data_IF_738625886867
#
_entry.id   IF_738625886867
#
_cell.length_a   1.000
_cell.length_b   1.000
_cell.length_c   1.000
_cell.angle_alpha   90.00
_cell.angle_beta   90.00
_cell.angle_gamma   90.00
#
_symmetry.space_group_name_H-M   'P 1'
#
loop_
_entity.id
_entity.type
_entity.pdbx_description
1 polymer ?
#
# COMPACT_ATOMS: atom_id res chain seq x y z
N UNK A 1 -25.43 -15.00 3.87
CA UNK A 1 -25.71 -13.76 4.79
C UNK A 1 -24.46 -13.15 5.21
N UNK A 2 -24.15 -12.32 4.11
CA UNK A 2 -22.81 -11.31 4.20
C UNK A 2 -22.83 -9.88 2.98
N UNK A 3 -23.34 -9.84 1.62
CA UNK A 3 -23.52 -9.29 0.85
C UNK A 3 -24.83 -7.80 1.09
N UNK A 4 -25.63 -8.27 1.85
CA UNK A 4 -26.78 -7.08 2.06
C UNK A 4 -26.33 -6.15 2.81
N UNK A 5 -25.78 -6.67 4.03
CA UNK A 5 -24.57 -5.89 5.23
C UNK A 5 -23.38 -5.30 4.65
N UNK A 6 -23.22 -5.52 4.13
CA UNK A 6 -21.66 -4.55 3.02
C UNK A 6 -22.25 -4.00 1.96
N UNK A 7 -23.72 -4.29 1.25
CA UNK A 7 -24.58 -3.09 0.44
C UNK A 7 -24.81 -2.00 1.59
N UNK A 8 -25.40 -2.07 2.60
CA UNK A 8 -26.11 -0.90 3.42
C UNK A 8 -24.64 -0.05 3.75
N UNK A 9 -23.99 -0.87 4.49
CA UNK A 9 -22.30 -0.52 4.75
C UNK A 9 -22.29 0.53 3.83
N UNK A 10 -21.53 0.06 2.58
CA UNK A 10 -21.09 0.71 1.46
C UNK A 10 -21.75 1.69 1.75
N UNK A 11 -23.46 2.03 1.37
CA UNK A 11 -24.08 3.18 1.33
C UNK A 11 -24.05 4.17 2.32
N UNK A 12 -23.84 3.42 3.74
CA UNK A 12 -24.19 4.42 4.41
C UNK A 12 -22.50 5.38 5.03
N UNK A 13 -21.49 4.98 4.45
CA UNK A 13 -20.28 5.32 4.22
C UNK A 13 -19.26 5.73 3.67
N UNK A 14 -20.01 5.62 2.49
CA UNK A 14 -19.17 5.76 1.29
C UNK A 14 -20.18 6.75 0.52
N UNK A 15 -19.67 7.46 -0.42
CA UNK A 15 -20.21 8.50 -1.41
C UNK A 15 -20.10 8.10 -3.02
N UNK A 16 -21.14 6.62 -2.59
CA UNK A 16 -21.30 6.33 -4.02
C UNK A 16 -21.08 6.94 -5.52
N UNK A 17 -22.23 7.74 -4.50
CA UNK A 17 -23.13 8.68 -6.54
C UNK A 17 -22.37 9.41 -6.84
N UNK A 18 -21.18 9.90 -6.22
CA UNK A 18 -19.82 11.26 -6.87
C UNK A 18 -18.50 10.23 -6.28
N UNK A 19 -18.72 9.10 -6.46
CA UNK A 19 -17.31 8.38 -6.48
C UNK A 19 -16.38 8.71 -7.93
N UNK A 20 -15.64 8.79 -7.18
CA UNK A 20 -14.21 9.12 -8.58
C UNK A 20 -13.03 8.62 -8.31
N UNK A 21 -12.12 7.77 -9.46
CA UNK A 21 -10.69 7.56 -9.13
C UNK A 21 -10.11 8.35 -9.23
N UNK A 22 -8.63 8.76 -8.14
CA UNK A 22 -7.59 9.85 -8.24
C UNK A 22 -7.02 9.51 -9.63
N UNK A 23 -6.83 10.90 -9.83
CA UNK A 23 -5.21 10.80 -10.63
C UNK A 23 -4.89 9.73 -11.19
N UNK A 24 -4.13 9.06 -10.25
CA UNK A 24 -3.11 7.79 -10.51
C UNK A 24 -3.90 6.59 -11.14
N UNK A 25 -5.50 6.77 -11.33
CA UNK A 25 -5.76 5.62 -12.53
C UNK A 25 -5.87 5.87 -13.78
N UNK A 26 -5.26 7.34 -14.04
CA UNK A 26 -4.83 7.47 -15.29
C UNK A 26 -3.43 7.83 -15.93
N UNK A 27 -2.76 7.27 -15.33
CA UNK A 27 -1.77 7.12 -15.51
C UNK A 27 -1.22 7.29 -17.38
N UNK A 28 -0.29 7.99 -17.72
CA UNK A 28 -0.36 8.48 -19.15
C UNK A 28 0.38 7.31 -19.79
N UNK A 29 0.88 6.24 -19.37
CA UNK A 29 1.64 4.68 -20.03
C UNK A 29 1.34 3.69 -19.58
N UNK A 30 1.86 2.79 -19.87
CA UNK A 30 1.42 1.68 -19.17
C UNK A 30 2.74 1.15 -17.89
N UNK A 31 3.75 1.46 -18.15
CA UNK A 31 5.35 1.77 -17.73
C UNK A 31 5.30 1.78 -15.90
N UNK A 32 4.58 3.07 -16.04
CA UNK A 32 3.78 3.73 -14.56
C UNK A 32 3.11 3.19 -13.79
N UNK A 33 2.02 2.21 -14.66
CA UNK A 33 1.30 1.38 -13.72
C UNK A 33 2.10 0.31 -12.86
N UNK A 34 3.26 -0.10 -13.62
CA UNK A 34 4.11 -1.16 -13.17
C UNK A 34 5.00 -0.79 -12.20
N UNK A 35 5.13 0.47 -12.04
CA UNK A 35 6.14 1.28 -10.93
C UNK A 35 5.16 1.17 -9.59
N UNK A 36 4.11 2.07 -9.71
CA UNK A 36 2.96 2.13 -8.82
C UNK A 36 2.95 0.72 -8.36
N UNK A 37 2.24 -0.16 -9.18
CA UNK A 37 2.12 -1.16 -8.20
C UNK A 37 3.29 -1.74 -7.50
N UNK A 38 4.03 -2.04 -7.96
CA UNK A 38 5.78 -2.32 -7.57
C UNK A 38 5.79 -1.63 -6.38
N UNK A 39 5.77 -0.42 -6.33
CA UNK A 39 6.11 0.62 -4.74
C UNK A 39 4.96 0.44 -3.84
N UNK A 40 3.83 0.59 -4.33
CA UNK A 40 2.54 0.33 -3.66
C UNK A 40 2.58 -0.66 -2.33
N UNK A 41 3.86 -1.66 -2.44
CA UNK A 41 3.54 -2.97 -1.31
C UNK A 41 4.25 -2.61 -0.24
N UNK A 42 3.55 -2.00 0.81
CA UNK A 42 4.25 -1.63 2.02
C UNK A 42 4.76 -0.48 2.42
N UNK A 43 4.46 0.05 1.46
CA UNK A 43 5.01 1.46 1.45
C UNK A 43 3.74 2.95 1.97
N UNK A 44 3.70 4.02 2.10
CA UNK A 44 2.70 5.19 2.76
C UNK A 44 2.62 5.79 0.96
N UNK A 45 1.61 5.86 0.61
CA UNK A 45 0.78 6.06 -1.11
C UNK A 45 1.88 7.27 -1.48
N UNK A 46 1.86 8.26 -1.00
CA UNK A 46 2.87 9.31 -0.72
C UNK A 46 4.23 9.11 -1.87
N UNK A 47 5.01 7.74 -0.61
CA UNK A 47 5.97 7.69 -1.72
C UNK A 47 5.90 6.92 -2.37
N UNK A 48 4.83 6.60 -3.16
CA UNK A 48 5.02 5.78 -4.46
C UNK A 48 4.66 6.77 -5.75
N UNK A 49 3.32 7.78 -5.01
CA UNK A 49 3.09 8.69 -6.22
C UNK A 49 4.29 9.29 -6.48
N UNK A 50 5.42 9.93 -5.25
CA UNK A 50 6.88 10.52 -5.62
C UNK A 50 7.45 9.60 -6.26
N UNK A 51 7.57 8.32 -6.54
CA UNK A 51 8.60 7.13 -7.54
C UNK A 51 7.91 7.37 -8.81
N UNK A 52 6.61 7.53 -9.05
CA UNK A 52 5.98 8.00 -10.47
C UNK A 52 6.78 9.42 -10.74
N UNK A 53 6.40 9.90 -10.54
CA UNK A 53 6.65 11.81 -10.64
C UNK A 53 8.02 11.71 -10.80
N UNK A 54 8.68 10.98 -9.66
CA UNK A 54 10.57 11.31 -10.11
C UNK A 54 10.44 10.95 -11.61
N UNK A 55 10.28 9.47 -11.71
CA UNK A 55 10.06 8.61 -13.43
C UNK A 55 9.81 9.99 -14.28
N UNK A 56 8.92 10.31 -14.10
CA UNK A 56 8.19 11.11 -15.05
C UNK A 56 9.02 12.40 -15.46
N UNK A 57 9.33 13.16 -14.06
CA UNK A 57 10.47 14.58 -14.43
C UNK A 57 11.47 13.96 -15.10
N UNK A 58 12.10 12.87 -14.64
CA UNK A 58 13.70 12.54 -15.33
C UNK A 58 13.74 12.40 -16.50
N UNK A 59 12.45 12.15 -17.11
CA UNK A 59 12.42 11.65 -18.93
C UNK A 59 11.51 12.87 -19.66
N UNK A 60 11.30 13.81 -18.95
CA UNK A 60 10.53 14.40 -19.50
C UNK A 60 8.90 14.50 -19.73
N UNK A 61 8.64 13.31 -19.34
CA UNK A 61 6.95 12.51 -19.66
C UNK A 61 5.91 12.95 -18.94
N UNK A 62 4.95 13.09 -19.38
CA UNK A 62 3.22 13.50 -19.29
C UNK A 62 2.65 12.44 -17.73
N UNK A 63 2.54 13.12 -16.79
CA UNK A 63 2.37 12.03 -15.44
C UNK A 63 0.83 11.40 -15.76
N UNK A 64 -0.07 12.12 -16.35
CA UNK A 64 -1.44 11.84 -16.05
C UNK A 64 -1.82 12.31 -17.59
N UNK A 65 -2.82 11.13 -17.71
CA UNK A 65 -3.33 11.82 -19.37
C UNK A 65 -5.59 11.78 -18.53
N UNK A 66 -5.55 12.50 -17.54
CA UNK A 66 -6.74 12.32 -16.79
C UNK A 66 -8.25 12.55 -18.29
N UNK A 67 -7.87 13.41 -19.38
CA UNK A 67 -8.68 13.90 -20.79
C UNK A 67 -8.90 12.35 -21.20
N UNK A 68 -8.14 11.60 -21.37
CA UNK A 68 -7.66 10.65 -22.14
C UNK A 68 -7.72 10.54 -23.69
N UNK A 69 -6.73 11.41 -24.09
CA UNK A 69 -6.59 12.08 -25.49
C UNK A 69 -5.91 10.84 -26.36
N UNK A 70 -5.55 11.12 -27.49
CA UNK A 70 -4.83 10.46 -28.31
C UNK A 70 -3.13 10.35 -28.22
N UNK A 71 -2.44 11.17 -27.15
CA UNK A 71 -1.28 11.56 -27.20
C UNK A 71 -0.80 10.97 -25.86
N UNK A 72 -1.14 9.95 -25.36
CA UNK A 72 -1.25 9.68 -24.28
C UNK A 72 -0.29 8.31 -24.92
N UNK A 73 0.22 7.15 -23.68
CA UNK A 73 1.33 6.43 -24.01
C UNK A 73 2.73 6.06 -24.93
N UNK A 74 3.09 6.92 -24.35
CA UNK A 74 4.31 7.95 -24.97
C UNK A 74 5.76 7.47 -24.73
N UNK A 75 5.24 6.61 -23.91
CA UNK A 75 6.70 5.63 -22.85
C UNK A 75 6.14 4.35 -22.71
N UNK A 76 7.27 3.65 -24.04
CA UNK A 76 6.69 1.64 -23.90
C UNK A 76 7.40 0.89 -22.82
N UNK A 77 7.08 -0.10 -22.46
CA UNK A 77 7.62 -1.23 -21.70
C UNK A 77 8.64 -1.35 -21.76
N UNK A 78 9.35 -1.61 -23.04
CA UNK A 78 10.36 -1.64 -23.85
C UNK A 78 11.76 -0.54 -23.50
N UNK A 79 11.47 0.83 -23.97
CA UNK A 79 11.84 2.18 -23.74
C UNK A 79 12.10 1.79 -21.93
N UNK A 80 11.11 1.37 -21.19
CA UNK A 80 11.54 1.60 -19.78
C UNK A 80 12.65 0.81 -19.11
N UNK A 81 12.58 -0.75 -20.25
CA UNK A 81 13.74 -1.56 -19.40
C UNK A 81 15.16 -1.07 -20.48
N UNK A 82 15.10 -0.74 -21.24
CA UNK A 82 16.33 -0.15 -22.04
C UNK A 82 17.19 1.23 -20.98
N UNK A 83 16.07 2.01 -20.47
CA UNK A 83 16.68 2.74 -19.43
C UNK A 83 17.11 2.94 -18.58
N UNK A 84 16.22 1.50 -17.71
CA UNK A 84 16.87 0.55 -16.69
C UNK A 84 17.84 -0.04 -16.31
N UNK A 85 18.12 -0.56 -17.81
CA UNK A 85 19.34 -1.86 -18.39
C UNK A 85 20.74 -0.71 -18.30
N UNK A 86 20.32 0.35 -19.07
CA UNK A 86 21.20 1.31 -19.68
C UNK A 86 21.94 2.10 -18.25
N UNK A 87 21.00 2.50 -17.22
CA UNK A 87 21.59 2.97 -16.10
C UNK A 87 22.16 1.95 -15.15
N UNK A 88 22.10 0.78 -15.00
CA UNK A 88 21.77 0.05 -14.18
C UNK A 88 20.94 0.08 -12.49
N UNK A 89 20.81 -1.10 -12.37
CA UNK A 89 19.84 -1.10 -11.10
C UNK A 89 19.83 0.41 -9.95
N UNK A 90 21.17 -0.04 -8.83
CA UNK A 90 21.11 1.13 -8.28
C UNK A 90 21.29 2.21 -8.48
N UNK A 91 21.96 2.68 -9.90
CA UNK A 91 21.94 4.45 -10.46
C UNK A 91 20.26 4.37 -10.45
N UNK A 92 19.63 3.64 -11.21
CA UNK A 92 18.13 3.81 -10.99
C UNK A 92 17.28 4.03 -9.93
N UNK A 93 17.46 3.25 -8.94
CA UNK A 93 17.16 4.00 -7.58
C UNK A 93 17.51 5.17 -6.95
N UNK A 94 18.24 5.02 -7.00
CA UNK A 94 19.47 6.67 -6.72
C UNK A 94 18.77 7.89 -7.75
N UNK A 95 18.72 8.02 -8.87
CA UNK A 95 18.63 9.04 -9.42
C UNK A 95 17.27 8.57 -10.52
N UNK A 96 16.44 8.01 -11.03
CA UNK A 96 15.87 8.02 -12.04
C UNK A 96 14.06 7.88 -10.45
N UNK A 97 14.16 6.59 -9.97
CA UNK A 97 13.17 6.93 -9.13
C UNK A 97 13.47 7.07 -7.59
N UNK A 98 14.54 7.74 -7.10
CA UNK A 98 15.41 8.92 -6.15
C UNK A 98 14.53 7.54 -4.53
N UNK A 99 14.11 6.19 -5.00
CA UNK A 99 13.76 5.15 -3.94
C UNK A 99 14.29 3.73 -3.96
N UNK A 100 15.14 3.49 -2.54
CA UNK A 100 16.04 2.26 -2.52
C UNK A 100 15.32 1.01 -1.68
N UNK A 101 13.91 1.55 -1.33
CA UNK A 101 12.74 0.67 -0.65
C UNK A 101 13.06 -0.81 -1.48
N UNK A 102 12.79 -2.06 -0.36
CA UNK A 102 13.59 -2.89 -0.99
C UNK A 102 11.91 -4.21 -1.20
N UNK A 103 11.80 -5.02 -1.32
CA UNK A 103 10.34 -5.69 -1.85
C UNK A 103 10.62 -6.51 -0.11
N UNK A 104 11.75 -6.74 0.50
CA UNK A 104 11.32 -7.88 2.25
C UNK A 104 12.73 -6.96 3.28
N UNK A 105 12.69 -6.31 3.59
CA UNK A 105 13.66 -5.81 4.50
C UNK A 105 14.16 -6.94 4.89
N UNK A 106 14.61 -7.96 4.85
CA UNK A 106 15.39 -9.37 5.50
C UNK A 106 16.09 -9.74 4.24
N UNK A 107 15.90 -10.18 3.02
CA UNK A 107 16.07 -10.63 1.99
C UNK A 107 15.80 -10.51 0.64
N UNK A 108 14.69 -9.33 0.72
CA UNK A 108 13.86 -8.57 -0.35
C UNK A 108 14.94 -8.28 -2.04
N UNK A 109 15.04 -7.90 -3.14
CA UNK A 109 15.23 -7.17 -4.12
C UNK A 109 15.17 -5.70 -4.10
N UNK A 110 16.37 -4.53 -4.67
CA UNK A 110 15.35 -3.59 -4.41
C UNK A 110 13.96 -3.71 -5.29
N UNK A 111 13.15 -2.84 -5.28
CA UNK A 111 11.94 -2.70 -6.14
C UNK A 111 12.30 -2.12 -7.31
N UNK A 112 13.11 -1.83 -7.53
CA UNK A 112 13.71 -0.99 -9.03
C UNK A 112 14.01 -2.32 -9.82
N UNK A 113 14.53 -3.32 -9.10
CA UNK A 113 14.84 -4.61 -9.86
C UNK A 113 13.51 -5.32 -10.02
N UNK A 114 13.06 -5.33 -9.40
CA UNK A 114 11.54 -6.04 -9.21
C UNK A 114 10.69 -5.18 -10.08
N UNK A 115 11.00 -4.13 -10.50
CA UNK A 115 10.17 -3.25 -11.79
C UNK A 115 10.78 -3.30 -12.90
N UNK A 116 11.80 -3.84 -13.45
CA UNK A 116 12.69 -4.80 -14.35
C UNK A 116 11.92 -5.89 -14.66
N UNK A 117 12.11 -7.00 -13.78
CA UNK A 117 11.61 -7.93 -13.76
C UNK A 117 10.17 -8.23 -14.39
N UNK A 118 9.08 -7.40 -13.72
CA UNK A 118 8.18 -6.96 -13.84
C UNK A 118 7.53 -6.73 -15.58
N UNK A 119 8.52 -5.60 -16.10
CA UNK A 119 8.46 -5.08 -17.25
C UNK A 119 8.81 -6.08 -18.17
N UNK A 120 9.74 -6.89 -18.08
CA UNK A 120 10.86 -7.90 -18.92
C UNK A 120 9.44 -9.08 -19.18
N UNK A 121 8.75 -9.42 -18.37
CA UNK A 121 7.63 -10.47 -18.14
C UNK A 121 6.64 -9.66 -19.16
N UNK A 122 6.19 -8.42 -19.11
CA UNK A 122 4.96 -8.23 -20.10
C UNK A 122 5.59 -8.17 -21.50
N UNK A 123 7.12 -7.53 -21.45
CA UNK A 123 7.80 -7.24 -22.92
C UNK A 123 7.69 -8.55 -23.50
N UNK A 124 8.15 -10.17 -22.69
CA UNK A 124 7.96 -11.37 -23.32
C UNK A 124 6.43 -12.20 -24.22
N UNK A 125 5.62 -11.19 -23.31
CA UNK A 125 3.89 -11.34 -23.96
C UNK A 125 3.45 -10.63 -25.32
N UNK A 126 4.51 -9.52 -25.53
CA UNK A 126 4.05 -8.64 -26.33
C UNK A 126 3.37 -6.88 -25.82
N UNK A 127 3.44 -7.37 -23.97
CA UNK A 127 2.56 -6.09 -23.57
C UNK A 127 3.50 -4.83 -23.46
N UNK A 128 3.28 -3.99 -24.44
CA UNK A 128 3.93 -2.53 -24.20
C UNK A 128 3.42 -1.15 -23.97
N UNK A 129 2.04 -1.45 -23.80
CA UNK A 129 0.88 0.06 -23.83
C UNK A 129 0.09 -0.62 -23.43
N UNK A 130 -0.65 0.41 -22.81
CA UNK A 130 -2.25 0.55 -22.26
C UNK A 130 -3.20 0.07 -23.31
N UNK A 131 -3.11 0.54 -24.63
CA UNK A 131 -3.94 -0.07 -25.79
C UNK A 131 -3.26 -1.55 -25.76
N UNK A 132 -2.36 -2.51 -25.42
CA UNK A 132 -1.79 -3.68 -25.66
C UNK A 132 -2.89 -4.51 -24.81
N UNK A 133 -3.29 -3.92 -23.03
CA UNK A 133 -3.92 -4.60 -22.10
C UNK A 133 -5.47 -4.88 -22.88
N UNK A 134 -5.98 -3.59 -23.45
CA UNK A 134 -7.34 -3.37 -24.16
C UNK A 134 -7.39 -4.48 -24.83
N UNK A 135 -7.01 -4.25 -26.35
CA UNK A 135 -6.94 -5.05 -26.82
C UNK A 135 -6.75 -6.90 -26.68
N UNK A 136 -5.70 -6.97 -25.94
CA UNK A 136 -5.30 -8.68 -26.37
C UNK A 136 -5.37 -8.95 -24.81
N UNK A 137 -5.69 -8.45 -23.74
CA UNK A 137 -6.08 -8.55 -22.10
C UNK A 137 -4.61 -9.24 -21.86
N UNK A 138 -4.58 -9.30 -20.38
CA UNK A 138 -3.07 -10.26 -20.17
C UNK A 138 -3.33 -11.43 -20.10
N UNK A 139 -2.43 -12.40 -20.52
CA UNK A 139 -2.88 -14.04 -20.22
C UNK A 139 -2.12 -14.04 -19.04
N UNK A 140 -3.25 -15.48 -18.48
CA UNK A 140 -2.62 -15.95 -17.11
C UNK A 140 -1.42 -16.43 -16.80
N UNK A 141 -0.73 -16.87 -17.94
CA UNK A 141 0.86 -16.78 -17.46
C UNK A 141 1.49 -15.69 -17.37
N UNK A 142 1.17 -14.66 -17.57
CA UNK A 142 2.10 -13.18 -16.55
C UNK A 142 1.79 -13.47 -15.43
N UNK A 143 0.24 -13.53 -14.82
CA UNK A 143 0.28 -13.39 -13.15
C UNK A 143 1.24 -14.47 -12.95
N UNK A 144 1.35 -15.84 -13.28
CA UNK A 144 2.07 -16.84 -12.74
C UNK A 144 3.59 -16.60 -12.76
N UNK A 145 3.95 -15.77 -13.57
CA UNK A 145 5.60 -15.53 -13.63
C UNK A 145 5.82 -14.37 -13.09
N UNK A 146 4.76 -13.50 -12.54
CA UNK A 146 4.47 -12.04 -11.92
C UNK A 146 4.97 -12.63 -10.52
N UNK A 147 4.01 -13.50 -9.63
CA UNK A 147 4.46 -13.86 -8.67
C UNK A 147 5.62 -14.21 -8.26
N UNK A 148 6.00 -15.03 -8.92
CA UNK A 148 7.58 -15.62 -8.86
C UNK A 148 8.40 -14.52 -8.88
N UNK A 149 8.40 -13.18 -8.67
CA UNK A 149 9.41 -12.09 -8.68
C UNK A 149 9.40 -12.17 -6.80
N UNK A 150 10.73 -12.09 -6.09
CA UNK A 150 10.56 -11.80 -4.92
C UNK A 150 9.97 -10.66 -4.26
N UNK A 151 8.65 -11.21 -3.49
CA UNK A 151 7.62 -9.74 -3.01
C UNK A 151 6.55 -9.36 -3.58
N UNK A 152 6.43 -10.51 -4.62
CA UNK A 152 5.58 -10.14 -5.45
C UNK A 152 4.68 -11.68 -5.08
N UNK A 153 4.50 -12.74 -4.50
CA UNK A 153 3.80 -13.73 -4.87
C UNK A 153 2.33 -13.76 -3.85
N UNK A 154 2.20 -12.62 -3.05
CA UNK A 154 0.83 -12.15 -2.98
C UNK A 154 -0.34 -11.91 -3.94
N UNK A 155 0.49 -11.39 -4.77
CA UNK A 155 -0.72 -11.22 -6.30
C UNK A 155 -1.26 -10.32 -5.76
N UNK A 156 -1.19 -9.15 -4.35
CA UNK A 156 -1.86 -7.49 -4.06
C UNK A 156 -0.72 -7.20 -5.86
N UNK A 157 0.34 -6.83 -6.26
CA UNK A 157 1.05 -5.93 -6.78
C UNK A 157 0.39 -5.79 -8.37
N UNK A 158 0.01 -6.95 -8.73
CA UNK A 158 -0.48 -7.65 -10.30
C UNK A 158 -1.59 -7.27 -10.46
N UNK A 159 -2.89 -7.52 -9.42
CA UNK A 159 -4.15 -7.19 -9.16
C UNK A 159 -4.57 -5.37 -8.73
N UNK A 160 -3.65 -5.05 -7.99
CA UNK A 160 -3.17 -3.41 -8.29
C UNK A 160 -2.96 -2.96 -9.83
N UNK A 161 -2.02 -3.71 -10.71
CA UNK A 161 -1.39 -3.41 -11.87
C UNK A 161 -2.38 -3.78 -12.52
N UNK A 162 -3.60 -4.41 -12.44
CA UNK A 162 -4.45 -4.62 -13.58
C UNK A 162 -5.65 -3.59 -13.07
N UNK A 163 -5.66 -3.02 -12.10
CA UNK A 163 -6.59 -1.82 -11.54
C UNK A 163 -6.23 -0.89 -12.24
N UNK A 164 -4.81 -0.49 -12.36
CA UNK A 164 -4.32 0.75 -12.47
C UNK A 164 -4.38 0.87 -14.06
N UNK A 165 -3.86 -0.16 -14.99
CA UNK A 165 -4.04 -0.58 -16.23
C UNK A 165 -5.93 -0.58 -17.18
N UNK A 166 -6.24 -0.47 -16.14
CA UNK A 166 -7.95 0.15 -16.55
C UNK A 166 -9.06 -1.14 -16.20
N UNK A 167 -8.58 -2.20 -15.51
CA UNK A 167 -9.32 -3.21 -15.36
C UNK A 167 -10.41 -3.08 -14.65
N UNK A 168 -11.45 -2.77 -14.82
CA UNK A 168 -12.63 -2.51 -13.72
C UNK A 168 -13.03 -3.42 -12.52
N UNK A 169 -12.93 -5.11 -12.95
CA UNK A 169 -13.13 -6.29 -12.53
C UNK A 169 -12.51 -6.19 -11.42
N UNK A 170 -11.14 -5.85 -11.13
CA UNK A 170 -10.37 -6.32 -10.15
C UNK A 170 -10.46 -5.27 -9.07
N UNK A 171 -9.98 -6.05 -7.79
CA UNK A 171 -9.53 -5.01 -6.65
C UNK A 171 -8.36 -5.87 -6.21
N UNK A 172 -7.98 -4.70 -5.05
CA UNK A 172 -6.70 -4.79 -4.61
C UNK A 172 -7.02 -5.31 -2.95
N UNK A 173 -6.87 -6.36 -2.32
CA UNK A 173 -7.81 -6.38 -0.85
C UNK A 173 -6.94 -6.18 -0.29
N UNK A 174 -5.99 -5.11 0.12
CA UNK A 174 -4.74 -4.05 1.16
C UNK A 174 -5.67 -4.53 2.38
N UNK A 175 -4.41 -4.09 3.55
CA UNK A 175 -4.75 -3.93 5.12
C UNK A 175 -6.17 -2.85 5.20
N UNK A 176 -6.76 -1.85 4.08
CA UNK A 176 -7.59 -1.18 4.21
C UNK A 176 -8.80 -1.70 3.93
N UNK A 177 -8.81 -2.53 2.56
CA UNK A 177 -9.50 -3.03 2.25
C UNK A 177 -10.05 -4.41 3.11
N UNK A 178 -9.53 -4.90 3.44
CA UNK A 178 -9.62 -6.71 4.43
C UNK A 178 -9.91 -5.68 5.54
N UNK A 179 -9.72 -4.32 6.14
CA UNK A 179 -9.81 -4.05 7.70
C UNK A 179 -11.16 -3.71 7.18
N UNK A 180 -11.87 -2.91 6.30
CA UNK A 180 -13.18 -2.63 6.55
C UNK A 180 -14.08 -3.50 6.14
N UNK A 181 -13.97 -4.43 5.40
CA UNK A 181 -14.55 -5.97 5.03
C UNK A 181 -14.78 -6.35 6.70
N UNK A 182 -13.98 -6.59 7.38
CA UNK A 182 -13.83 -7.36 8.84
C UNK A 182 -14.89 -5.98 9.49
N UNK A 183 -14.60 -4.91 9.62
CA UNK A 183 -15.75 -4.28 10.31
C UNK A 183 -17.30 -4.08 10.23
N UNK A 184 -17.31 -4.18 9.14
CA UNK A 184 -18.67 -4.44 8.42
C UNK A 184 -19.39 -5.66 8.67
N UNK A 185 -18.57 -6.76 8.58
CA UNK A 185 -19.22 -8.02 8.08
C UNK A 185 -19.22 -9.04 9.51
N UNK A 186 -18.00 -8.46 10.14
CA UNK A 186 -17.03 -9.24 11.34
C UNK A 186 -16.41 -10.40 10.73
N UNK A 187 -16.30 -10.72 9.42
CA UNK A 187 -15.59 -11.95 9.42
C UNK A 187 -14.04 -11.54 8.83
N UNK A 188 -13.27 -12.41 9.07
CA UNK A 188 -11.96 -12.54 8.28
C UNK A 188 -11.90 -12.67 6.63
N UNK A 189 -11.46 -12.25 5.73
CA UNK A 189 -11.65 -12.69 4.38
C UNK A 189 -10.04 -13.19 3.73
N UNK A 190 -9.89 -14.08 3.03
CA UNK A 190 -8.74 -14.11 2.32
C UNK A 190 -8.86 -13.23 1.04
N UNK A 191 -7.57 -12.90 0.57
CA UNK A 191 -7.48 -12.04 -0.80
C UNK A 191 -8.64 -12.26 -1.85
N UNK A 192 -8.85 -13.45 -2.18
CA UNK A 192 -9.69 -14.21 -3.18
C UNK A 192 -11.02 -14.00 -2.23
N UNK A 193 -11.62 -14.45 -1.01
CA UNK A 193 -13.14 -14.09 -1.01
C UNK A 193 -13.00 -12.88 -1.08
N UNK A 194 -12.20 -11.56 -0.79
CA UNK A 194 -12.18 -10.86 -0.50
C UNK A 194 -13.02 -9.57 -2.33
N UNK A 195 -11.76 -10.30 -3.09
CA UNK A 195 -12.67 -10.05 -4.69
C UNK A 195 -14.02 -10.39 -4.65
N UNK A 196 -14.44 -11.81 -4.41
CA UNK A 196 -15.87 -12.46 -4.66
C UNK A 196 -16.81 -11.52 -3.85
N UNK A 197 -16.76 -11.10 -2.49
CA UNK A 197 -17.52 -10.33 -2.15
C UNK A 197 -17.81 -8.81 -2.49
N UNK A 198 -16.23 -8.58 -3.02
CA UNK A 198 -16.54 -7.02 -3.70
C UNK A 198 -17.27 -7.29 -5.02
N UNK A 199 -17.32 -8.10 -5.73
CA UNK A 199 -17.85 -8.29 -6.77
C UNK A 199 -19.68 -8.29 -6.90
N UNK A 200 -19.73 -9.55 -6.06
CA UNK A 200 -21.40 -9.62 -5.53
C UNK A 200 -21.98 -7.80 -5.17
N UNK A 201 -21.04 -7.51 -4.56
CA UNK A 201 -21.72 -6.11 -3.98
C UNK A 201 -21.75 -5.12 -4.68
N UNK A 202 -20.65 -5.13 -6.09
CA UNK A 202 -21.32 -4.57 -6.94
C UNK A 202 -22.35 -4.99 -7.73
N UNK A 203 -22.23 -5.72 -7.95
CA UNK A 203 -23.44 -6.80 -8.74
C UNK A 203 -25.28 -5.99 -8.15
N UNK A 204 -25.74 -6.23 -6.85
CA UNK A 204 -26.34 -5.71 -6.20
C UNK A 204 -26.87 -4.48 -6.04
N UNK A 205 -25.61 -4.17 -6.34
CA UNK A 205 -25.88 -1.78 -6.03
C UNK A 205 -26.05 -1.61 -7.55
N UNK A 206 -25.66 -2.78 -8.89
CA UNK A 206 -25.67 -1.88 -9.82
C UNK A 206 -26.70 -1.03 -10.01
N UNK A 207 -27.78 -1.58 -9.79
CA UNK A 207 -29.19 -0.92 -10.64
C UNK A 207 -28.86 0.12 -9.74
N UNK A 208 -28.88 0.88 -8.84
CA UNK A 208 -28.48 2.43 -7.99
C UNK A 208 -27.53 3.11 -8.52
N UNK A 209 -26.32 2.24 -8.41
CA UNK A 209 -25.29 3.03 -9.38
C UNK A 209 -24.94 3.00 -10.09
N UNK A 210 -24.73 2.63 -11.52
CA UNK A 210 -25.00 2.21 -12.61
C UNK A 210 -23.01 2.14 -13.33
N UNK A 211 -22.55 2.81 -12.93
CA UNK A 211 -21.18 3.41 -13.08
C UNK A 211 -20.13 2.82 -11.71
N UNK A 212 -21.15 1.82 -10.84
CA UNK A 212 -20.13 0.98 -9.80
C UNK A 212 -19.24 0.22 -10.23
N UNK A 213 -18.18 0.20 -10.61
CA UNK A 213 -17.06 -1.16 -10.44
C UNK A 213 -16.94 -1.18 -9.26
N UNK A 214 -16.04 -2.62 -9.40
CA UNK A 214 -14.97 -3.65 -8.15
C UNK A 214 -13.87 -2.38 -7.77
N UNK A 215 -13.35 -2.00 -9.13
CA UNK A 215 -12.44 -1.12 -9.29
C UNK A 215 -12.38 -0.21 -8.28
N UNK A 216 -13.70 1.03 -8.91
CA UNK A 216 -14.09 2.44 -7.63
C UNK A 216 -14.66 1.67 -6.50
N UNK A 217 -15.13 0.76 -6.01
CA UNK A 217 -15.69 0.57 -5.13
C UNK A 217 -14.47 0.18 -4.02
N UNK A 218 -13.16 -0.36 -4.26
CA UNK A 218 -12.13 -0.96 -3.76
C UNK A 218 -11.55 0.35 -3.16
N UNK A 219 -11.33 0.91 -4.59
CA UNK A 219 -10.51 2.48 -4.21
C UNK A 219 -11.73 3.41 -3.36
N UNK A 220 -12.77 3.60 -3.71
CA UNK A 220 -13.36 3.97 -2.37
C UNK A 220 -13.61 3.37 -1.22
N UNK A 221 -13.53 2.17 -0.74
CA UNK A 221 -13.23 1.91 0.78
C UNK A 221 -11.92 1.87 1.17
N UNK A 222 -10.91 2.00 0.01
CA UNK A 222 -9.37 2.25 0.48
C UNK A 222 -9.63 3.60 0.94
N UNK A 223 -10.09 4.84 0.01
CA UNK A 223 -9.85 6.10 0.38
C UNK A 223 -10.85 6.56 2.07
N UNK A 224 -11.82 5.97 2.18
CA UNK A 224 -12.71 6.14 2.82
C UNK A 224 -11.50 5.29 4.50
N UNK A 225 -10.89 4.52 4.25
CA UNK A 225 -10.08 3.94 5.51
C UNK A 225 -8.82 4.57 5.79
N UNK A 226 -8.02 5.52 4.44
CA UNK A 226 -6.96 5.98 5.03
C UNK A 226 -7.25 7.11 5.43
N UNK A 227 -8.01 8.19 4.83
CA UNK A 227 -8.88 9.43 5.04
C UNK A 227 -9.50 9.25 6.15
N UNK A 228 -10.25 8.35 7.48
CA UNK A 228 -11.12 8.64 8.08
C UNK A 228 -10.38 8.76 9.39
N UNK A 229 -10.97 9.65 10.34
CA UNK A 229 -10.43 10.07 11.88
C UNK A 229 -10.89 8.69 12.07
N UNK A 230 -9.67 7.89 12.61
CA UNK A 230 -9.73 7.16 13.53
C UNK A 230 -10.15 7.66 15.16
N UNK A 231 -11.50 8.20 15.57
CA UNK A 231 -11.63 7.89 17.19
C UNK A 231 -10.54 7.30 18.37
N UNK A 232 -9.85 6.24 17.50
CA UNK A 232 -8.77 5.47 18.74
C UNK A 232 -7.85 6.22 17.82
N UNK A 233 -7.39 7.48 19.02
CA UNK A 233 -5.89 7.17 19.50
C UNK A 233 -6.04 6.89 20.09
N UNK A 234 -4.83 5.64 19.29
CA UNK A 234 -3.55 4.41 19.78
C UNK A 234 -3.02 5.02 20.74
N UNK A 235 -3.79 4.76 22.15
CA UNK A 235 -2.66 5.24 23.57
C UNK A 235 -1.74 4.24 23.39
N UNK A 236 -0.40 4.59 22.94
CA UNK A 236 0.71 3.75 22.99
C UNK A 236 1.67 4.15 23.84
N UNK A 237 1.33 3.58 24.78
CA UNK A 237 2.66 3.77 26.73
C UNK A 237 3.90 3.27 25.81
N UNK A 238 4.94 4.19 25.63
CA UNK A 238 6.27 4.45 25.48
C UNK A 238 7.21 4.46 26.27
N UNK A 239 7.74 3.26 26.86
CA UNK A 239 9.23 3.67 28.24
C UNK A 239 9.82 4.24 27.12
N UNK A 240 10.10 5.15 27.96
CA UNK A 240 10.90 6.44 27.30
C UNK A 240 12.34 6.53 28.51
N UNK A 241 13.89 6.03 27.85
CA UNK A 241 14.46 6.86 28.77
C UNK A 241 14.81 8.35 29.14
N UNK A 242 15.33 8.85 29.94
CA UNK A 242 15.79 10.67 30.23
C UNK A 242 16.12 11.19 29.18
N UNK A 243 15.45 12.17 28.40
CA UNK A 243 15.80 13.16 27.32
C UNK A 243 14.87 13.31 25.85
N UNK A 244 14.48 12.33 26.00
CA UNK A 244 13.22 11.81 24.44
C UNK A 244 11.75 12.59 24.88
N UNK A 245 11.53 13.59 25.78
CA UNK A 245 9.99 14.50 26.00
C UNK A 245 10.29 15.78 25.42
N UNK A 246 11.81 15.93 25.61
CA UNK A 246 12.55 17.30 25.20
C UNK A 246 12.53 17.29 23.83
N UNK A 247 12.93 16.13 22.98
CA UNK A 247 13.45 15.70 21.48
C UNK A 247 11.61 15.72 20.96
N UNK A 248 10.99 15.13 21.66
CA UNK A 248 8.75 15.04 21.37
C UNK A 248 8.56 16.86 20.96
N UNK A 249 8.65 17.07 22.30
CA UNK A 249 8.61 18.71 22.16
C UNK A 249 9.30 19.97 21.12
N UNK A 250 10.45 19.38 20.95
CA UNK A 250 11.08 20.06 19.82
C UNK A 250 10.77 20.11 18.00
N UNK A 251 10.17 18.55 18.29
CA UNK A 251 9.48 18.12 16.86
C UNK A 251 7.93 18.77 16.54
N UNK A 252 7.49 19.44 17.42
CA UNK A 252 5.90 20.24 17.63
C UNK A 252 5.10 19.03 17.89
N UNK A 253 5.65 18.46 18.77
CA UNK A 253 4.29 17.21 18.87
C UNK A 253 3.86 17.41 20.73
N UNK A 254 3.10 17.78 21.02
CA UNK A 254 2.74 17.55 22.54
C UNK A 254 2.81 16.36 23.68
N UNK A 255 3.95 16.13 24.30
CA UNK A 255 4.08 14.95 24.91
C UNK A 255 3.32 15.41 26.51
N UNK A 256 2.48 14.50 27.13
CA UNK A 256 2.28 13.95 28.29
C UNK A 256 3.17 13.29 29.26
N UNK A 257 3.60 13.37 29.56
CA UNK A 257 4.64 12.37 30.40
C UNK A 257 3.95 12.23 32.12
N UNK A 258 4.14 11.08 33.09
CA UNK A 258 3.90 10.94 34.36
C UNK A 258 4.71 9.84 34.44
N UNK A 259 5.65 10.07 35.88
CA UNK A 259 6.30 9.32 36.42
C UNK A 259 5.55 8.13 36.95
N UNK A 260 6.17 6.72 36.50
CA UNK A 260 5.33 5.46 36.95
C UNK A 260 6.04 5.10 38.44
N UNK A 261 4.38 4.52 39.34
CA UNK A 261 4.87 3.60 40.33
C UNK A 261 5.69 1.96 39.49
N UNK A 262 6.39 1.65 40.45
CA UNK A 262 7.57 0.25 40.43
C UNK A 262 6.38 -1.20 39.71
N UNK A 263 5.20 -1.09 40.60
CA UNK A 263 3.74 -1.64 40.13
C UNK A 263 3.28 -1.18 38.79
N UNK A 264 3.47 -0.36 38.78
CA UNK A 264 2.96 0.22 37.15
C UNK A 264 3.51 -0.08 35.84
N UNK A 265 4.86 0.21 36.11
CA UNK A 265 6.13 -0.19 35.59
C UNK A 265 5.87 -1.73 35.28
N UNK A 266 6.28 -2.54 36.11
CA UNK A 266 6.24 -4.38 35.70
C UNK A 266 5.24 -4.49 34.75
N UNK A 267 3.82 -3.88 35.75
CA UNK A 267 2.72 -4.30 34.66
C UNK A 267 2.92 -3.74 33.19
N UNK A 268 2.91 -2.64 33.28
CA UNK A 268 3.35 -2.14 31.50
C UNK A 268 4.43 -3.03 31.16
N UNK A 269 5.62 -2.90 31.63
CA UNK A 269 6.38 -4.03 30.84
C UNK A 269 5.50 -5.33 30.55
N UNK A 270 5.23 -6.26 31.46
CA UNK A 270 4.72 -7.76 31.12
C UNK A 270 3.53 -7.22 30.12
N UNK A 271 3.13 -6.24 29.61
CA UNK A 271 2.05 -6.28 28.47
C UNK A 271 2.62 -5.82 27.23
N UNK A 272 3.80 -5.17 27.15
CA UNK A 272 4.81 -5.26 26.13
C UNK A 272 5.87 -6.08 25.62
N UNK A 273 6.18 -6.86 25.83
CA UNK A 273 6.79 -7.90 25.90
C UNK A 273 6.60 -8.74 24.23
N UNK A 274 7.62 -8.92 23.60
CA UNK A 274 8.23 -9.77 22.64
C UNK A 274 8.86 -10.43 22.64
N UNK A 275 9.27 -11.97 22.23
CA UNK A 275 10.04 -13.02 23.02
C UNK A 275 11.16 -13.00 22.47
N UNK A 276 12.38 -11.90 22.03
CA UNK A 276 13.59 -11.61 22.22
C UNK A 276 14.35 -10.66 23.39
N UNK A 277 13.36 -10.49 24.55
CA UNK A 277 13.68 -9.89 25.64
C UNK A 277 13.63 -10.76 26.88
N UNK A 278 12.60 -11.59 26.98
CA UNK A 278 12.09 -12.37 27.72
C UNK A 278 13.76 -13.36 28.48
N UNK A 279 15.04 -13.36 27.56
CA UNK A 279 16.53 -13.68 28.13
C UNK A 279 16.83 -12.80 28.97
N UNK A 280 16.93 -11.76 28.52
CA UNK A 280 17.65 -10.44 29.65
C UNK A 280 17.03 -10.61 31.11
N UNK A 281 15.70 -10.39 30.78
CA UNK A 281 14.83 -10.82 32.54
C UNK A 281 15.33 -11.64 33.38
N UNK A 282 15.66 -12.88 32.62
CA UNK A 282 16.37 -14.29 33.34
C UNK A 282 18.11 -14.13 33.77
N UNK A 283 18.49 -13.12 33.26
CA UNK A 283 20.04 -12.92 33.29
C UNK A 283 20.89 -11.64 34.52
N UNK A 284 19.51 -10.94 34.82
CA UNK A 284 19.81 -10.21 35.57
C UNK A 284 18.91 -9.73 36.62
N UNK A 285 18.14 -10.60 37.60
CA UNK A 285 17.77 -10.61 38.44
C UNK A 285 18.31 -9.43 40.05
N UNK A 286 17.89 -7.84 39.66
CA UNK A 286 18.25 -6.52 40.74
C UNK A 286 19.79 -6.66 40.99
N UNK A 287 20.13 -5.92 40.00
CA UNK A 287 21.38 -4.70 40.28
C UNK A 287 21.12 -3.31 38.83
N UNK A 288 20.98 -1.83 39.57
CA UNK A 288 21.13 -0.72 38.72
C UNK A 288 20.56 -0.51 37.79
N UNK A 289 18.90 -0.60 37.98
CA UNK A 289 18.01 0.12 37.19
C UNK A 289 17.55 2.04 37.92
N UNK A 290 17.52 2.56 36.58
CA UNK A 290 17.37 4.00 37.44
C UNK A 290 16.06 4.16 37.91
N UNK A 291 16.30 5.19 39.09
CA UNK A 291 15.01 5.51 40.09
C UNK A 291 14.26 6.48 39.36
N UNK A 292 13.90 6.32 37.64
CA UNK A 292 12.67 7.21 37.42
C UNK A 292 12.40 6.74 36.27
N UNK A 293 11.35 6.08 35.81
CA UNK A 293 10.62 5.67 34.52
C UNK A 293 9.67 6.49 34.12
N UNK A 294 9.54 7.08 33.00
CA UNK A 294 8.10 8.18 32.69
C UNK A 294 7.53 7.06 31.48
N UNK A 295 6.15 7.32 32.04
CA UNK A 295 5.24 6.88 30.51
C UNK A 295 4.74 7.97 29.90
N UNK A 296 5.10 8.22 28.87
CA UNK A 296 4.38 9.42 27.85
C UNK A 296 3.66 8.82 26.50
N UNK A 297 2.26 9.97 26.75
CA UNK A 297 1.47 9.70 25.81
C UNK A 297 1.61 10.63 24.81
N UNK A 298 1.54 10.57 23.38
CA UNK A 298 1.61 11.95 22.46
C UNK A 298 0.01 11.69 21.86
N UNK A 299 -0.32 13.11 21.92
CA UNK A 299 -2.01 13.05 21.94
C UNK A 299 -1.97 13.75 20.49
#
# INVERSE_FOLDING_TARGET
MNADSLCTACESKLNLASAALSPSYYYDSLPYCIIDAVFSIGAKYTSTQNVVKNYCTYYGLREYNTEKDCCGDTHTVSQMIEYIESAGIERSADAIFKNHQRTSSRSGILKADAVLRFARILQKYGIETLEDITAKGIPFEVEQEILRIPGQQSGLSFRYFCMLSGDDSQAKPDRHVLRFLKEQTGNDYSIQQAQDVLRNTVELLKDKYPNLTVRLLDYSIWDYMAHRKDKTAKQCHKLVRDRIPEIIEADGEICVCETLSDEDYISLLDKSWTKSWQSIRKANPWKNWPTSWRSCRLS
#
